data_IF_606160115071
#
_entry.id   IF_606160115071
#
_cell.length_a   1.000
_cell.length_b   1.000
_cell.length_c   1.000
_cell.angle_alpha   90.00
_cell.angle_beta   90.00
_cell.angle_gamma   90.00
#
_symmetry.space_group_name_H-M   'P 1'
#
loop_
_entity.id
_entity.type
_entity.pdbx_description
1 polymer ?
#
# COMPACT_ATOMS: atom_id res chain seq x y z
N UNK A 1 -0.52 -28.72 23.70
CA UNK A 1 -1.36 -28.90 22.13
C UNK A 1 -1.87 -27.51 22.67
N UNK A 2 -1.49 -26.49 22.65
CA UNK A 2 -1.07 -25.76 21.42
C UNK A 2 -1.67 -25.79 20.34
N UNK A 3 -1.99 -25.12 19.71
CA UNK A 3 -1.32 -23.68 18.80
C UNK A 3 -2.17 -22.73 18.74
N UNK A 4 -1.61 -21.40 19.26
CA UNK A 4 -1.72 -19.68 18.65
C UNK A 4 -1.08 -19.91 17.31
N UNK A 5 -2.33 -19.09 16.57
CA UNK A 5 -1.10 -18.69 14.96
C UNK A 5 -1.39 -17.41 15.54
N UNK A 6 -0.44 -16.84 16.06
CA UNK A 6 0.41 -15.81 15.56
C UNK A 6 0.26 -15.09 14.18
N UNK A 7 -0.63 -14.37 13.97
CA UNK A 7 -1.06 -13.27 12.20
C UNK A 7 0.12 -12.33 12.41
N UNK A 8 1.46 -12.40 12.46
CA UNK A 8 2.15 -11.43 12.09
C UNK A 8 1.49 -10.22 12.00
N UNK A 9 2.01 -8.58 12.44
CA UNK A 9 1.77 -7.73 12.27
C UNK A 9 1.95 -6.90 10.99
N UNK A 10 2.25 -7.66 9.61
CA UNK A 10 2.93 -7.30 8.61
C UNK A 10 1.95 -7.19 7.31
N UNK A 11 0.51 -6.48 7.65
CA UNK A 11 -0.17 -6.18 6.79
C UNK A 11 -0.08 -5.10 6.29
N UNK A 12 0.12 -4.32 5.33
CA UNK A 12 -0.04 -3.05 4.51
C UNK A 12 -1.65 -2.30 5.16
N UNK A 13 -1.31 -1.36 5.65
CA UNK A 13 -2.60 -0.30 6.40
C UNK A 13 -3.41 0.04 5.44
N UNK A 14 -2.92 -0.50 3.98
CA UNK A 14 -4.23 -0.17 2.43
C UNK A 14 -5.63 -0.88 2.67
N UNK A 15 -5.46 -2.32 3.56
CA UNK A 15 -6.54 -3.24 4.05
C UNK A 15 -7.88 -2.62 4.89
N UNK A 16 -7.60 -1.68 5.13
CA UNK A 16 -8.45 -1.38 6.77
C UNK A 16 -9.41 -0.19 5.97
N UNK A 17 -9.36 0.74 5.32
CA UNK A 17 -10.01 1.27 4.26
C UNK A 17 -10.99 0.85 3.65
N UNK A 18 -11.08 -0.72 2.72
CA UNK A 18 -11.63 -1.16 2.05
C UNK A 18 -13.21 -1.78 2.29
N UNK A 19 -13.20 -2.13 3.60
CA UNK A 19 -14.07 -2.05 4.82
C UNK A 19 -15.37 -1.38 4.29
N UNK A 20 -15.59 -0.96 3.86
CA UNK A 20 -16.53 0.48 3.52
C UNK A 20 -17.06 0.47 2.27
N UNK A 21 -16.54 -0.71 1.06
CA UNK A 21 -17.38 -0.75 -0.04
C UNK A 21 -18.45 -1.88 0.12
N UNK A 22 -20.01 -1.75 0.14
CA UNK A 22 -20.67 -2.85 0.16
C UNK A 22 -20.98 -3.64 -0.40
N UNK A 23 -20.29 -3.70 -2.41
CA UNK A 23 -19.84 -4.59 -2.94
C UNK A 23 -18.13 -4.50 -3.16
N UNK A 24 -17.27 -4.99 -2.76
CA UNK A 24 -16.16 -4.63 -3.66
C UNK A 24 -16.47 -5.58 -4.85
N UNK A 25 -16.57 -4.56 -6.06
CA UNK A 25 -16.19 -4.72 -7.40
C UNK A 25 -14.99 -6.13 -7.32
N UNK A 26 -15.46 -6.94 -7.90
CA UNK A 26 -14.52 -7.87 -7.46
C UNK A 26 -12.99 -7.56 -8.32
N UNK A 27 -11.70 -7.91 -7.25
CA UNK A 27 -10.67 -7.21 -7.56
C UNK A 27 -10.42 -7.12 -9.37
N UNK A 28 -10.43 -5.53 -9.97
CA UNK A 28 -10.01 -5.58 -11.16
C UNK A 28 -9.40 -6.48 -11.97
N UNK A 29 -8.46 -6.62 -10.88
CA UNK A 29 -7.53 -7.49 -11.69
C UNK A 29 -7.22 -8.66 -12.31
N UNK A 30 -8.70 -9.53 -11.68
CA UNK A 30 -8.83 -10.78 -11.95
C UNK A 30 -9.40 -10.73 -13.36
N UNK A 31 -10.43 -9.68 -14.03
CA UNK A 31 -10.68 -9.78 -15.32
C UNK A 31 -10.13 -9.02 -16.11
N UNK A 32 -8.84 -9.05 -16.41
CA UNK A 32 -7.59 -8.27 -17.08
C UNK A 32 -8.04 -9.19 -18.45
N UNK A 33 -8.13 -10.18 -18.53
CA UNK A 33 -8.18 -11.26 -20.14
C UNK A 33 -9.73 -10.70 -20.12
N UNK A 34 -10.29 -10.29 -19.93
CA UNK A 34 -11.96 -9.75 -20.15
C UNK A 34 -11.79 -8.26 -20.78
N UNK A 35 -11.17 -6.94 -20.01
CA UNK A 35 -10.94 -6.04 -20.34
C UNK A 35 -10.33 -5.89 -21.52
N UNK A 36 -9.14 -6.82 -21.83
CA UNK A 36 -8.31 -7.05 -23.08
C UNK A 36 -9.15 -7.18 -24.13
N UNK A 37 -10.17 -7.31 -24.34
CA UNK A 37 -11.31 -7.55 -25.21
C UNK A 37 -12.00 -6.55 -25.58
N UNK A 38 -12.05 -5.45 -24.67
CA UNK A 38 -12.90 -4.34 -24.53
C UNK A 38 -11.94 -3.68 -25.35
N UNK A 39 -11.17 -3.22 -24.94
CA UNK A 39 -9.39 -1.88 -25.18
C UNK A 39 -8.08 -2.53 -25.37
N UNK A 40 -7.54 -1.78 -26.19
CA UNK A 40 -6.08 -2.05 -26.57
C UNK A 40 -5.54 -0.89 -25.83
N UNK A 41 -6.14 -0.35 -25.01
CA UNK A 41 -5.53 1.15 -24.29
C UNK A 41 -4.51 1.00 -23.45
N UNK A 42 -3.38 0.59 -23.78
CA UNK A 42 -2.07 0.44 -22.38
C UNK A 42 -2.20 0.84 -21.38
N UNK A 43 -2.77 2.31 -21.11
CA UNK A 43 -2.99 2.92 -19.81
C UNK A 43 -4.25 1.91 -18.74
N UNK A 44 -5.40 1.81 -19.69
CA UNK A 44 -6.22 1.11 -18.73
C UNK A 44 -5.83 -0.23 -18.48
N UNK A 45 -5.33 -0.85 -19.42
CA UNK A 45 -4.98 -2.70 -19.32
C UNK A 45 -3.50 -2.16 -18.06
N UNK A 46 -3.33 -1.57 -17.72
CA UNK A 46 -1.79 -1.35 -16.65
C UNK A 46 -2.32 -0.95 -15.57
N UNK A 47 -3.59 -0.01 -15.54
CA UNK A 47 -4.37 0.36 -14.23
C UNK A 47 -4.87 -0.58 -13.77
N UNK A 48 -5.25 -2.05 -14.19
CA UNK A 48 -5.95 -3.24 -13.87
C UNK A 48 -5.22 -3.80 -13.04
N UNK A 49 -3.75 -3.94 -13.19
CA UNK A 49 -2.76 -4.41 -12.24
C UNK A 49 -2.65 -3.85 -11.09
N UNK A 50 -3.04 -2.70 -10.49
CA UNK A 50 -2.94 -2.20 -9.27
C UNK A 50 -2.14 -1.01 -9.23
N UNK A 51 -1.82 0.05 -8.20
CA UNK A 51 -0.98 0.78 -8.29
C UNK A 51 0.49 0.24 -7.56
N UNK A 52 1.11 -0.46 -8.20
CA UNK A 52 2.72 -0.99 -7.75
C UNK A 52 3.59 -0.15 -8.44
N UNK A 53 4.61 0.11 -7.71
CA UNK A 53 5.75 0.67 -7.75
C UNK A 53 6.58 -0.50 -8.56
N UNK A 54 6.63 -1.06 -9.91
CA UNK A 54 7.87 -2.16 -9.83
C UNK A 54 9.38 -1.84 -9.82
N UNK A 55 9.67 -2.79 -8.90
CA UNK A 55 11.23 -2.94 -8.38
C UNK A 55 11.94 -3.90 -9.46
N UNK A 56 13.11 -2.98 -10.51
CA UNK A 56 13.37 -3.41 -11.62
C UNK A 56 14.58 -5.04 -11.15
N UNK A 57 15.32 -4.68 -10.07
CA UNK A 57 15.25 -6.09 -9.25
C UNK A 57 15.20 -5.93 -7.52
N UNK A 58 15.34 -6.99 -7.08
CA UNK A 58 14.80 -7.11 -5.25
C UNK A 58 15.81 -6.36 -4.78
N UNK A 59 15.42 -5.17 -3.65
CA UNK A 59 16.05 -4.06 -3.10
C UNK A 59 16.83 -5.05 -1.79
N UNK A 60 18.23 -4.24 -1.91
CA UNK A 60 18.88 -4.89 -0.86
C UNK A 60 19.36 -3.90 -0.22
N UNK A 61 19.28 -4.04 1.11
CA UNK A 61 19.73 -2.42 2.17
C UNK A 61 20.59 -3.75 2.99
N UNK A 62 22.21 -2.66 2.64
CA UNK A 62 23.59 -3.21 2.90
C UNK A 62 23.19 -2.94 4.32
N UNK A 63 22.66 -1.74 4.92
CA UNK A 63 23.15 -1.43 6.27
C UNK A 63 21.67 -0.70 6.93
N UNK A 64 21.82 -0.49 8.03
CA UNK A 64 20.38 0.10 8.41
C UNK A 64 20.81 1.69 8.43
N UNK A 65 19.95 2.61 8.10
CA UNK A 65 19.49 3.73 7.80
C UNK A 65 19.94 4.39 9.33
N UNK A 66 21.16 5.38 9.47
CA UNK A 66 21.05 6.36 10.35
C UNK A 66 20.01 6.77 10.86
N UNK A 67 19.15 7.37 11.63
CA UNK A 67 17.74 7.87 12.24
C UNK A 67 18.39 9.54 12.30
N UNK A 68 17.98 10.37 11.83
CA UNK A 68 18.28 11.72 11.72
C UNK A 68 17.57 12.38 13.14
N UNK A 69 18.10 12.66 14.03
CA UNK A 69 18.07 13.44 15.30
C UNK A 69 17.28 14.74 14.61
N UNK A 70 16.01 14.64 14.65
CA UNK A 70 15.30 16.73 15.28
C UNK A 70 15.19 17.29 16.34
N UNK A 71 14.79 18.05 16.51
CA UNK A 71 14.84 19.01 17.51
C UNK A 71 13.21 18.69 17.98
N UNK A 72 12.99 19.39 19.23
CA UNK A 72 11.76 18.76 19.61
C UNK A 72 11.11 19.96 18.80
N UNK A 73 11.36 21.05 18.48
CA UNK A 73 9.98 22.11 17.52
C UNK A 73 9.98 21.41 16.34
N UNK A 74 11.05 20.59 15.73
CA UNK A 74 10.88 19.97 13.96
C UNK A 74 9.99 18.76 14.57
N UNK A 75 10.28 18.10 15.35
CA UNK A 75 9.14 17.07 15.72
C UNK A 75 7.98 17.39 15.72
N UNK A 76 7.63 18.36 16.93
CA UNK A 76 6.25 18.85 16.74
C UNK A 76 5.63 19.63 15.67
N UNK A 77 6.24 19.53 14.45
CA UNK A 77 5.69 19.93 13.20
C UNK A 77 5.43 19.41 12.97
N UNK A 78 6.29 17.96 12.42
CA UNK A 78 6.03 16.41 11.86
C UNK A 78 4.83 16.17 11.98
N UNK A 79 4.85 16.20 13.72
CA UNK A 79 3.73 15.09 14.36
C UNK A 79 1.98 16.23 14.02
N UNK A 80 2.20 17.12 14.13
CA UNK A 80 0.82 17.87 13.73
C UNK A 80 0.76 17.75 11.96
N UNK A 81 1.62 17.66 10.81
CA UNK A 81 1.41 17.40 10.19
C UNK A 81 1.26 16.42 9.62
N UNK A 82 1.65 15.02 10.01
CA UNK A 82 1.36 13.59 10.35
C UNK A 82 -0.25 13.75 10.61
N UNK A 83 -0.50 14.50 12.04
CA UNK A 83 -2.09 14.23 12.40
C UNK A 83 -3.00 14.92 11.22
N UNK A 84 -2.78 16.10 10.41
CA UNK A 84 -3.38 16.49 9.88
C UNK A 84 -3.75 15.25 8.33
N UNK A 85 -2.80 15.16 8.43
CA UNK A 85 -2.64 13.51 6.75
C UNK A 85 -3.56 12.49 7.58
N UNK A 86 -3.21 12.11 8.89
CA UNK A 86 -4.64 11.13 9.35
C UNK A 86 -5.87 11.60 9.74
N UNK A 87 -6.60 12.53 9.81
CA UNK A 87 -7.59 13.25 9.59
C UNK A 87 -8.16 13.26 8.59
N UNK A 88 -8.45 11.99 7.85
CA UNK A 88 -9.28 11.93 6.66
C UNK A 88 -10.66 11.97 6.92
#
# INVERSE_FOLDING_TARGET
HSDQVSTSDDEPVVLKEIKKVPKIAGRLRYFQNEWAKITDDEFILSSLHGYRIPFIQEPKQGSSIKEQSFSNNEEKIFLSEIEKLLEK
#
